data_IF_650059259219
#
_entry.id   IF_650059259219
#
_cell.length_a   1.000
_cell.length_b   1.000
_cell.length_c   1.000
_cell.angle_alpha   90.00
_cell.angle_beta   90.00
_cell.angle_gamma   90.00
#
_symmetry.space_group_name_H-M   'P 1'
#
loop_
_entity.id
_entity.type
_entity.pdbx_description
1 polymer ?
#
# COMPACT_ATOMS: atom_id res chain seq x y z
N UNK A 1 -12.49 18.85 17.04
CA UNK A 1 -13.58 17.25 16.81
C UNK A 1 -12.71 16.73 15.70
N UNK A 2 -12.36 17.50 14.50
CA UNK A 2 -11.27 16.32 13.52
C UNK A 2 -10.51 15.76 13.73
N UNK A 3 -9.76 16.83 15.13
CA UNK A 3 -8.88 16.24 15.16
C UNK A 3 -8.72 14.67 16.49
N UNK A 4 -9.73 14.84 16.80
CA UNK A 4 -10.31 13.16 17.89
C UNK A 4 -10.30 12.49 16.98
N UNK A 5 -11.44 12.86 15.99
CA UNK A 5 -11.75 11.63 15.28
C UNK A 5 -10.67 11.15 14.05
N UNK A 6 -9.45 11.74 13.63
CA UNK A 6 -8.35 11.26 13.22
C UNK A 6 -7.04 10.55 14.00
N UNK A 7 -8.03 10.75 15.46
CA UNK A 7 -6.18 10.83 16.43
C UNK A 7 -6.08 8.91 16.01
N UNK A 8 -6.95 7.99 15.64
CA UNK A 8 -6.66 6.81 15.85
C UNK A 8 -7.79 5.84 14.93
N UNK A 9 -7.49 4.83 14.35
CA UNK A 9 -8.11 3.93 13.48
C UNK A 9 -9.89 3.88 14.10
N UNK A 10 -9.65 3.42 14.58
CA UNK A 10 -11.03 2.72 15.72
C UNK A 10 -12.21 4.21 15.74
N UNK A 11 -11.89 5.07 15.95
CA UNK A 11 -11.76 6.40 16.46
C UNK A 11 -12.57 6.69 15.18
N UNK A 12 -11.72 6.54 13.86
CA UNK A 12 -12.28 7.31 12.79
C UNK A 12 -13.43 6.97 11.92
N UNK A 13 -13.14 4.96 12.56
CA UNK A 13 -14.47 3.58 11.94
C UNK A 13 -15.06 4.45 12.71
N UNK A 14 -15.62 4.66 14.20
CA UNK A 14 -16.97 4.80 14.83
C UNK A 14 -17.06 6.10 14.26
N UNK A 15 -16.77 7.09 13.84
CA UNK A 15 -17.37 8.63 13.50
C UNK A 15 -17.60 8.32 12.25
N UNK A 16 -17.09 7.25 11.26
CA UNK A 16 -18.03 6.68 9.92
C UNK A 16 -19.50 6.88 9.79
N UNK A 17 -19.33 5.68 10.88
CA UNK A 17 -20.62 4.51 11.01
C UNK A 17 -21.77 5.61 11.58
N UNK A 18 -21.11 6.65 12.82
CA UNK A 18 -22.51 7.30 13.25
C UNK A 18 -22.70 8.32 11.80
N UNK A 19 -22.18 8.90 11.33
CA UNK A 19 -22.48 9.81 10.32
C UNK A 19 -23.52 9.48 9.02
N UNK A 20 -22.86 7.84 8.93
CA UNK A 20 -23.76 7.12 7.83
C UNK A 20 -25.26 7.03 8.75
N UNK A 21 -25.09 6.30 9.70
CA UNK A 21 -26.44 5.89 10.78
C UNK A 21 -27.50 7.26 11.08
N UNK A 22 -26.91 8.27 11.15
CA UNK A 22 -27.54 10.19 10.67
C UNK A 22 -27.63 10.40 9.59
N UNK A 23 -27.09 9.62 8.46
CA UNK A 23 -27.60 10.22 7.55
C UNK A 23 -26.99 11.39 7.06
N UNK A 24 -26.07 11.92 7.67
CA UNK A 24 -25.32 12.78 7.44
C UNK A 24 -23.71 13.13 6.19
N UNK A 25 -23.77 12.26 5.70
CA UNK A 25 -22.33 11.81 4.92
C UNK A 25 -22.40 10.70 4.10
N UNK A 26 -22.49 10.77 2.53
CA UNK A 26 -22.47 9.83 2.00
C UNK A 26 -21.43 9.22 1.40
N UNK A 27 -20.05 9.17 2.39
CA UNK A 27 -18.54 8.80 1.67
C UNK A 27 -19.13 7.01 1.70
N UNK A 28 -18.73 6.85 0.73
CA UNK A 28 -18.57 4.90 0.53
C UNK A 28 -17.45 4.41 1.73
N UNK A 29 -18.34 3.38 2.27
CA UNK A 29 -16.98 2.92 3.29
C UNK A 29 -15.75 2.36 1.89
N UNK A 30 -16.22 2.25 0.83
CA UNK A 30 -14.64 1.63 -0.03
C UNK A 30 -13.52 3.08 -0.31
N UNK A 31 -13.99 4.13 -0.28
CA UNK A 31 -14.11 5.88 -0.69
C UNK A 31 -13.06 5.61 0.92
N UNK A 32 -13.95 5.81 2.20
CA UNK A 32 -13.17 6.09 3.25
C UNK A 32 -12.08 5.15 3.55
N UNK A 33 -12.53 4.05 3.43
CA UNK A 33 -11.35 2.61 3.95
C UNK A 33 -10.03 2.93 3.21
N UNK A 34 -10.21 2.97 2.10
CA UNK A 34 -8.73 3.26 1.23
C UNK A 34 -8.24 4.72 0.86
N UNK A 35 -8.46 5.54 1.19
CA UNK A 35 -8.28 6.91 0.75
C UNK A 35 -8.13 7.78 2.40
N UNK A 36 -9.15 7.39 3.31
CA UNK A 36 -9.06 8.00 4.95
C UNK A 36 -8.19 7.43 5.59
N UNK A 37 -8.71 6.46 5.89
CA UNK A 37 -8.61 5.59 6.69
C UNK A 37 -6.68 4.96 6.73
N UNK A 38 -6.06 4.76 5.87
CA UNK A 38 -4.67 4.73 6.06
C UNK A 38 -3.86 5.78 7.00
N UNK A 39 -4.50 7.05 6.66
CA UNK A 39 -3.76 8.25 7.00
C UNK A 39 -3.84 8.74 8.34
N UNK A 40 -4.76 8.38 8.80
CA UNK A 40 -5.66 8.00 10.39
C UNK A 40 -4.49 7.59 11.21
N UNK A 41 -4.34 8.66 12.63
CA UNK A 41 -3.58 8.25 13.57
C UNK A 41 -2.08 8.60 13.39
N UNK A 42 -0.95 8.88 14.21
CA UNK A 42 0.19 9.56 14.22
C UNK A 42 1.24 8.96 13.53
N UNK A 43 2.16 9.20 13.53
CA UNK A 43 3.10 8.86 12.78
C UNK A 43 4.02 7.82 13.37
N UNK A 44 4.35 7.79 14.52
CA UNK A 44 4.83 6.73 15.08
C UNK A 44 3.99 5.66 15.78
N UNK A 45 3.01 5.70 15.30
CA UNK A 45 1.96 4.51 15.68
C UNK A 45 2.18 3.33 14.34
N UNK A 46 2.51 1.94 15.26
CA UNK A 46 2.91 1.02 13.96
C UNK A 46 2.17 0.59 13.24
N UNK A 47 0.74 0.52 13.63
CA UNK A 47 -0.44 -0.15 12.74
C UNK A 47 -0.67 1.14 11.73
N UNK A 48 -0.44 2.04 12.08
CA UNK A 48 -1.00 3.38 11.29
C UNK A 48 0.22 2.85 9.99
N UNK A 49 1.53 3.67 10.81
CA UNK A 49 2.51 3.20 9.50
C UNK A 49 2.56 2.17 8.85
N UNK A 50 2.34 0.58 9.04
CA UNK A 50 2.06 -0.34 8.15
C UNK A 50 1.24 0.01 7.54
N UNK A 51 -0.10 0.17 7.65
CA UNK A 51 -1.54 0.61 6.46
C UNK A 51 -1.15 1.89 5.93
N UNK A 52 0.18 3.00 5.96
CA UNK A 52 0.65 3.82 4.91
C UNK A 52 1.17 3.29 4.08
N UNK A 53 2.31 2.18 4.24
CA UNK A 53 2.89 1.37 3.85
C UNK A 53 2.15 0.48 2.86
N UNK A 54 1.45 -0.76 2.94
CA UNK A 54 0.73 -1.06 2.53
C UNK A 54 -0.12 -0.52 1.46
N UNK A 55 -0.86 0.97 1.79
CA UNK A 55 -1.85 1.75 0.66
C UNK A 55 -0.36 2.02 -0.32
N UNK A 56 0.27 2.37 0.07
CA UNK A 56 1.48 2.92 -1.37
C UNK A 56 1.83 1.84 -1.86
N UNK A 57 2.50 0.78 -1.42
CA UNK A 57 2.52 -0.44 -2.55
C UNK A 57 1.67 -0.77 -3.04
N UNK A 58 0.25 -0.68 -2.95
CA UNK A 58 -0.82 -1.32 -3.77
C UNK A 58 -1.12 -0.48 -4.99
N UNK A 59 -1.23 0.81 -4.32
CA UNK A 59 -0.93 2.00 -5.26
C UNK A 59 0.63 1.94 -6.49
N UNK A 60 1.39 1.68 -5.94
CA UNK A 60 2.33 1.13 -6.83
C UNK A 60 2.23 0.15 -7.92
N UNK A 61 2.02 -1.03 -7.25
CA UNK A 61 1.42 -2.15 -7.81
C UNK A 61 0.43 -1.74 -9.18
N UNK A 62 -0.73 -1.28 -8.80
CA UNK A 62 -2.01 -0.71 -9.72
C UNK A 62 -1.21 -0.06 -10.71
N UNK A 63 -0.51 0.98 -10.65
CA UNK A 63 0.34 1.48 -11.61
C UNK A 63 1.41 1.09 -12.59
N UNK A 64 1.93 0.05 -12.26
CA UNK A 64 2.75 -1.04 -12.84
C UNK A 64 2.47 -1.73 -13.50
N UNK A 65 1.59 -2.29 -14.13
CA UNK A 65 0.42 -2.86 -14.70
C UNK A 65 0.05 -2.49 -15.92
N UNK A 66 0.36 -1.24 -15.86
CA UNK A 66 0.01 -0.51 -17.67
C UNK A 66 1.68 0.00 -18.17
N UNK A 67 3.31 -0.73 -17.35
CA UNK A 67 4.36 -0.67 -17.71
C UNK A 67 4.74 -1.83 -17.55
N UNK A 68 5.22 -2.92 -18.83
CA UNK A 68 5.88 -4.15 -18.11
C UNK A 68 7.81 -3.82 -17.69
N UNK A 69 8.33 -2.59 -18.10
CA UNK A 69 9.37 -2.48 -17.68
C UNK A 69 9.74 -1.80 -16.66
N UNK A 70 9.04 -0.98 -16.31
CA UNK A 70 8.32 -0.25 -14.53
C UNK A 70 8.11 -1.60 -13.60
N UNK A 71 7.54 -2.55 -14.51
CA UNK A 71 7.04 -3.92 -13.15
C UNK A 71 8.24 -4.58 -13.06
N UNK A 72 9.54 -5.17 -14.05
CA UNK A 72 10.16 -5.54 -13.65
C UNK A 72 11.42 -4.64 -13.41
N UNK A 73 11.79 -3.23 -13.55
CA UNK A 73 12.46 -2.89 -12.24
C UNK A 73 12.12 -2.38 -11.00
N UNK A 74 10.46 -2.49 -10.33
CA UNK A 74 10.37 -2.67 -9.07
C UNK A 74 10.58 -3.69 -8.92
N UNK A 75 10.30 -5.33 -9.19
CA UNK A 75 10.59 -6.19 -8.79
C UNK A 75 12.35 -6.36 -8.42
N UNK A 76 12.92 -6.37 -9.66
CA UNK A 76 14.48 -6.46 -9.43
C UNK A 76 15.03 -5.69 -8.31
N UNK A 77 14.85 -4.43 -7.78
CA UNK A 77 14.76 -2.91 -6.76
C UNK A 77 14.32 -3.78 -5.35
N UNK A 78 12.83 -4.64 -5.85
CA UNK A 78 12.47 -5.01 -4.08
C UNK A 78 13.71 -5.97 -3.74
N UNK A 79 13.40 -6.92 -4.72
CA UNK A 79 14.75 -8.29 -4.46
C UNK A 79 15.45 -7.89 -4.05
N UNK A 80 16.37 -7.25 -4.16
CA UNK A 80 17.62 -6.16 -3.34
C UNK A 80 17.23 -5.80 -2.02
N UNK A 81 16.60 -4.82 -2.17
CA UNK A 81 16.37 -4.44 -0.92
C UNK A 81 16.23 -5.27 0.43
N UNK A 82 15.00 -6.19 -0.02
CA UNK A 82 14.85 -7.59 0.79
C UNK A 82 16.22 -8.50 1.37
N UNK A 83 17.47 -8.35 -0.04
CA UNK A 83 18.38 -9.11 0.57
C UNK A 83 19.25 -8.49 1.11
N UNK A 84 19.45 -6.71 1.32
CA UNK A 84 20.44 -6.27 1.77
C UNK A 84 19.86 -5.86 3.56
N UNK A 85 18.46 -6.11 3.33
CA UNK A 85 17.61 -5.88 4.61
C UNK A 85 17.72 -7.25 5.61
N UNK A 86 18.52 -8.37 5.16
CA UNK A 86 18.86 -9.90 5.45
C UNK A 86 17.31 -10.60 5.30
N UNK A 87 16.56 -10.28 4.67
CA UNK A 87 15.53 -10.93 4.59
C UNK A 87 14.77 -11.56 3.36
N UNK A 88 15.93 -12.96 2.57
CA UNK A 88 15.91 -13.78 1.68
C UNK A 88 14.98 -14.52 1.40
N UNK A 89 14.33 -14.89 2.33
CA UNK A 89 12.74 -15.53 1.91
C UNK A 89 11.74 -15.01 1.53
N UNK A 90 11.73 -13.79 1.58
CA UNK A 90 10.33 -12.55 1.21
C UNK A 90 11.00 -12.11 -0.05
N UNK A 91 12.82 -12.00 -0.64
CA UNK A 91 13.09 -11.85 -1.80
C UNK A 91 12.71 -12.74 -3.15
N UNK A 92 12.48 -14.48 -2.26
CA UNK A 92 12.13 -15.01 -3.00
C UNK A 92 10.64 -15.58 -3.45
N UNK A 93 9.99 -14.71 -2.25
CA UNK A 93 8.77 -14.66 -2.94
C UNK A 93 8.03 -13.83 -4.10
N UNK A 94 8.74 -13.05 -4.96
CA UNK A 94 9.06 -12.04 -5.54
C UNK A 94 9.26 -12.76 -6.72
N UNK A 95 8.61 -12.53 -8.34
CA UNK A 95 9.23 -13.33 -9.42
C UNK A 95 10.51 -13.05 -9.90
N UNK A 96 10.87 -13.36 -10.43
CA UNK A 96 12.11 -13.43 -11.56
C UNK A 96 12.15 -12.98 -12.34
N UNK A 97 12.38 -11.20 -12.60
CA UNK A 97 12.76 -10.41 -13.76
C UNK A 97 13.10 -11.43 -14.81
N UNK A 98 12.41 -11.95 -15.62
CA UNK A 98 12.46 -13.01 -17.23
C UNK A 98 13.64 -11.70 -18.13
N UNK A 99 15.47 -11.89 -17.58
CA UNK A 99 16.19 -11.27 -18.40
C UNK A 99 15.89 -11.77 -19.73
N UNK A 100 15.49 -10.75 -21.21
CA UNK A 100 15.40 -11.12 -22.54
C UNK A 100 16.64 -11.77 -22.42
N UNK A 101 16.53 -13.51 -22.87
CA UNK A 101 17.69 -13.98 -23.95
C UNK A 101 18.47 -13.23 -24.73
N UNK A 102 19.51 -12.84 -24.22
CA UNK A 102 20.14 -12.89 -25.77
C UNK A 102 20.03 -13.53 -26.83
N UNK A 103 19.32 -13.06 -27.71
CA UNK A 103 19.59 -14.09 -28.93
C UNK A 103 20.70 -14.10 -29.52
N UNK A 104 21.17 -15.46 -30.29
CA UNK A 104 22.43 -15.23 -30.54
C UNK A 104 21.97 -15.23 -32.45
N UNK A 105 22.17 -14.06 -33.21
CA UNK A 105 21.98 -13.80 -34.14
C UNK A 105 22.84 -14.72 -35.25
N UNK A 106 22.55 -15.75 -35.99
CA UNK A 106 22.60 -16.38 -36.53
C UNK A 106 22.41 -16.05 -38.54
#
# INVERSE_FOLDING_TARGET
MRDVVLADADTARAWWLERHREGHQLIPWEEFNTHILPFVGRSDDAQTNAMRVAYVLARCVERLEDDPARHKLFVATARLLMKEMGWPDLADGLPVAQRRGAQPRE
#
